data_IF_666210389948
#
_entry.id   IF_666210389948
#
_cell.length_a   1.000
_cell.length_b   1.000
_cell.length_c   1.000
_cell.angle_alpha   90.00
_cell.angle_beta   90.00
_cell.angle_gamma   90.00
#
_symmetry.space_group_name_H-M   'P 1'
#
loop_
_entity.id
_entity.type
_entity.pdbx_description
1 polymer ?
#
# COMPACT_ATOMS: atom_id res chain seq x y z
N UNK A 1 5.54 32.54 1.29
CA UNK A 1 5.32 31.96 2.17
C UNK A 1 4.98 30.28 1.76
N UNK A 2 6.51 29.65 1.71
CA UNK A 2 6.40 28.47 1.11
C UNK A 2 5.95 27.20 1.39
N UNK A 3 4.96 26.61 0.92
CA UNK A 3 4.21 25.54 0.84
C UNK A 3 4.89 24.14 1.63
N UNK A 4 4.43 23.72 2.98
CA UNK A 4 4.56 22.22 3.78
C UNK A 4 3.80 21.17 2.09
N UNK A 5 5.50 21.19 2.70
CA UNK A 5 5.60 19.66 1.61
C UNK A 5 4.47 18.35 2.23
N UNK A 6 3.47 17.82 1.19
CA UNK A 6 2.72 16.72 1.56
C UNK A 6 2.88 15.90 2.65
N UNK A 7 2.89 15.97 3.73
CA UNK A 7 2.50 15.25 4.97
C UNK A 7 1.32 14.57 3.86
N UNK A 8 1.80 13.32 3.85
CA UNK A 8 0.39 12.31 3.01
C UNK A 8 -0.56 11.91 4.37
N UNK A 9 -1.55 12.81 4.42
CA UNK A 9 -2.57 12.39 5.49
C UNK A 9 -3.24 10.98 4.72
N UNK A 10 -2.62 10.50 6.53
CA UNK A 10 -3.30 8.76 6.33
C UNK A 10 -4.87 9.43 6.54
N UNK A 11 -5.47 9.42 5.15
CA UNK A 11 -6.65 9.16 5.53
C UNK A 11 -7.00 7.99 6.03
N UNK A 12 -7.15 7.58 7.50
CA UNK A 12 -8.07 6.36 8.11
C UNK A 12 -9.53 6.64 8.22
N UNK A 13 -9.52 6.29 6.96
CA UNK A 13 -11.14 5.54 7.06
C UNK A 13 -11.86 5.17 7.43
N UNK A 14 -12.33 5.28 8.71
CA UNK A 14 -12.80 4.19 9.63
C UNK A 14 -13.80 3.75 9.39
N UNK A 15 -13.31 2.21 8.73
CA UNK A 15 -14.66 1.18 8.01
C UNK A 15 -14.99 0.41 9.35
N UNK A 16 -16.10 0.53 10.03
CA UNK A 16 -16.79 -0.32 10.63
C UNK A 16 -16.59 -1.90 10.17
N UNK A 17 -15.64 -2.40 10.77
CA UNK A 17 -15.69 -3.62 10.06
C UNK A 17 -16.54 -4.59 11.45
N UNK A 18 -17.86 -4.85 11.49
CA UNK A 18 -18.30 -5.92 11.95
C UNK A 18 -18.33 -7.47 11.45
N UNK A 19 -18.46 -8.22 12.90
CA UNK A 19 -18.57 -9.51 12.64
C UNK A 19 -17.68 -10.32 12.15
N UNK A 20 -16.71 -11.05 13.43
CA UNK A 20 -15.87 -12.37 12.72
C UNK A 20 -16.93 -14.01 13.42
N UNK A 21 -17.07 -14.40 12.16
CA UNK A 21 -17.60 -15.61 12.30
C UNK A 21 -16.74 -16.87 12.03
N UNK A 22 -15.90 -17.33 12.65
CA UNK A 22 -14.70 -18.60 12.68
C UNK A 22 -15.51 -19.11 11.71
N UNK A 23 -14.89 -19.93 10.60
CA UNK A 23 -14.96 -20.60 9.73
C UNK A 23 -13.87 -20.51 8.75
N UNK A 24 -12.76 -21.83 8.45
CA UNK A 24 -11.67 -22.06 7.99
C UNK A 24 -11.51 -21.14 5.77
N UNK A 25 -11.04 -19.99 5.96
CA UNK A 25 -11.62 -19.65 3.94
C UNK A 25 -10.50 -20.93 3.19
N UNK A 26 -11.35 -21.60 2.60
CA UNK A 26 -10.54 -22.01 0.99
C UNK A 26 -9.96 -21.07 0.40
N UNK A 27 -9.21 -21.33 -0.18
CA UNK A 27 -8.63 -20.44 -1.38
C UNK A 27 -9.30 -20.13 -1.81
N UNK A 28 -9.87 -19.14 -1.98
CA UNK A 28 -10.67 -18.50 -3.01
C UNK A 28 -10.26 -17.16 -3.21
N UNK A 29 -9.00 -17.17 -3.84
CA UNK A 29 -8.27 -15.67 -4.16
C UNK A 29 -9.42 -15.49 -5.73
N UNK A 30 -10.35 -14.44 -5.24
CA UNK A 30 -11.07 -13.58 -6.43
C UNK A 30 -10.12 -13.16 -7.30
N UNK A 31 -9.44 -13.87 -8.54
CA UNK A 31 -8.44 -13.70 -9.64
C UNK A 31 -8.48 -12.44 -10.34
N UNK A 32 -8.50 -11.74 -9.79
CA UNK A 32 -8.36 -9.91 -9.85
C UNK A 32 -7.45 -10.42 -11.73
N UNK A 33 -8.24 -10.42 -12.90
CA UNK A 33 -7.32 -10.59 -13.55
C UNK A 33 -7.45 -9.69 -14.69
N UNK A 34 -6.69 -9.24 -15.39
CA UNK A 34 -7.42 -8.01 -16.51
C UNK A 34 -7.69 -8.87 -17.97
N UNK A 35 -8.74 -8.22 -18.37
CA UNK A 35 -8.56 -9.20 -20.30
C UNK A 35 -8.01 -9.30 -20.45
N UNK A 36 -7.23 -10.70 -21.23
CA UNK A 36 -6.09 -10.95 -22.17
C UNK A 36 -6.07 -9.87 -23.09
N UNK A 37 -6.80 -9.52 -23.77
CA UNK A 37 -6.71 -8.11 -24.55
C UNK A 37 -6.32 -6.57 -24.41
N UNK A 38 -6.24 -6.47 -22.60
CA UNK A 38 -5.77 -5.63 -22.27
C UNK A 38 -4.71 -4.72 -22.49
N UNK A 39 -4.58 -3.50 -23.09
CA UNK A 39 -3.38 -2.73 -23.31
C UNK A 39 -2.99 -1.82 -22.06
N UNK A 40 -3.62 -1.72 -20.89
CA UNK A 40 -3.65 -0.46 -20.42
C UNK A 40 -2.87 -1.39 -18.93
N UNK A 41 -2.37 -0.60 -17.70
CA UNK A 41 -2.68 -1.33 -16.02
C UNK A 41 -3.92 -1.41 -15.41
N UNK A 42 -4.12 -2.30 -15.03
CA UNK A 42 -5.03 -2.38 -13.66
C UNK A 42 -4.84 -2.46 -12.31
N UNK A 43 -5.57 -1.57 -11.88
CA UNK A 43 -5.73 -1.70 -10.22
C UNK A 43 -7.16 -1.99 -9.76
N UNK A 44 -6.74 -3.25 -8.96
CA UNK A 44 -7.12 -4.01 -8.38
C UNK A 44 -7.96 -3.51 -6.99
N UNK A 45 -9.03 -4.39 -6.58
CA UNK A 45 -10.12 -4.19 -5.15
C UNK A 45 -8.89 -4.35 -4.26
N UNK A 46 -8.78 -2.98 -3.22
CA UNK A 46 -8.05 -3.04 -1.98
C UNK A 46 -7.77 -4.44 -1.11
N UNK A 47 -6.11 -4.84 -1.48
CA UNK A 47 -5.96 -5.98 -0.46
C UNK A 47 -6.30 -6.00 0.92
N UNK A 48 -6.76 -7.24 1.50
CA UNK A 48 -7.19 -7.91 2.69
C UNK A 48 -6.36 -7.13 3.97
N UNK A 49 -5.10 -6.93 3.20
CA UNK A 49 -3.88 -7.17 4.76
C UNK A 49 -3.43 -5.68 4.74
N UNK A 50 -2.81 -5.44 3.66
CA UNK A 50 -2.38 -3.87 3.75
C UNK A 50 -3.36 -3.14 3.45
N UNK A 51 -4.49 -3.33 2.52
CA UNK A 51 -5.04 -1.93 2.20
C UNK A 51 -5.22 -1.24 0.81
N UNK A 52 -3.81 -1.75 0.51
CA UNK A 52 -3.48 -1.15 -0.89
C UNK A 52 -4.38 -1.96 -1.58
N UNK A 53 -4.45 -0.98 -2.89
CA UNK A 53 -4.70 -1.24 -4.36
C UNK A 53 -3.57 -2.57 -4.95
N UNK A 54 -3.48 -3.71 -5.89
CA UNK A 54 -2.45 -4.13 -6.30
C UNK A 54 -2.83 -3.34 -7.43
N UNK A 55 -1.97 -3.77 -8.20
CA UNK A 55 -1.56 -2.75 -9.66
C UNK A 55 -1.26 -4.28 -10.77
N UNK A 56 -1.69 -4.23 -11.82
CA UNK A 56 -1.46 -5.17 -12.55
C UNK A 56 -0.67 -4.58 -13.93
N UNK A 57 0.37 -4.47 -13.61
CA UNK A 57 1.14 -4.09 -14.87
C UNK A 57 1.26 -4.82 -16.00
N UNK A 58 0.67 -3.56 -17.56
CA UNK A 58 0.70 -4.30 -18.81
C UNK A 58 2.45 -4.51 -19.09
N UNK A 59 2.56 -5.97 -20.16
CA UNK A 59 3.36 -5.93 -20.38
C UNK A 59 3.08 -5.77 -22.42
N UNK A 60 3.71 -4.98 -22.87
CA UNK A 60 3.33 -4.87 -24.35
C UNK A 60 4.77 -5.66 -24.97
N UNK A 61 4.05 -6.31 -25.93
CA UNK A 61 4.57 -7.59 -27.36
C UNK A 61 5.81 -7.05 -27.36
N UNK A 62 5.97 -5.98 -27.32
CA UNK A 62 7.40 -5.43 -28.29
C UNK A 62 8.19 -4.55 -27.17
N UNK A 63 7.66 -5.23 -25.81
CA UNK A 63 8.56 -4.69 -24.47
C UNK A 63 10.17 -4.42 -24.93
N UNK A 64 10.75 -3.10 -24.84
CA UNK A 64 11.91 -2.64 -25.33
C UNK A 64 12.76 -3.38 -23.37
N UNK A 65 13.86 -3.74 -23.29
CA UNK A 65 14.46 -4.04 -22.54
C UNK A 65 14.81 -2.61 -21.29
N UNK A 66 14.64 -1.44 -21.54
CA UNK A 66 14.53 -0.58 -20.67
C UNK A 66 13.32 -0.49 -20.13
N UNK A 67 11.92 -0.67 -20.75
CA UNK A 67 10.73 -0.82 -19.91
C UNK A 67 10.20 -1.85 -19.53
N UNK A 68 10.90 -3.03 -19.42
CA UNK A 68 11.13 -4.14 -18.93
C UNK A 68 11.29 -4.14 -17.40
N UNK A 69 12.67 -3.13 -17.49
CA UNK A 69 13.65 -2.96 -16.27
C UNK A 69 12.67 -1.74 -15.63
N UNK A 70 12.19 -0.91 -15.76
CA UNK A 70 10.88 0.45 -15.69
C UNK A 70 9.64 -0.87 -15.05
N UNK A 71 9.18 -1.54 -15.42
CA UNK A 71 8.10 -2.10 -15.33
C UNK A 71 8.02 -3.10 -13.97
N UNK A 72 9.14 -3.72 -13.82
CA UNK A 72 10.06 -4.66 -13.18
C UNK A 72 10.31 -3.77 -11.71
N UNK A 73 11.05 -2.81 -12.14
CA UNK A 73 11.12 -1.97 -10.50
C UNK A 73 9.84 -1.48 -9.95
N UNK A 74 9.12 -1.04 -10.98
CA UNK A 74 7.79 -0.68 -10.38
C UNK A 74 6.82 -2.03 -9.90
N UNK A 75 7.28 -3.37 -10.56
CA UNK A 75 6.41 -3.92 -9.72
C UNK A 75 7.25 -4.39 -8.32
N UNK A 76 7.94 -4.44 -8.34
CA UNK A 76 9.04 -4.69 -6.82
C UNK A 76 8.75 -3.98 -6.05
N UNK A 77 8.64 -2.42 -6.25
CA UNK A 77 8.33 -1.33 -5.58
C UNK A 77 6.93 -1.50 -4.78
N UNK A 78 6.15 -2.11 -5.66
CA UNK A 78 4.56 -2.08 -5.40
C UNK A 78 4.41 -3.45 -4.28
N UNK A 79 5.38 -4.82 -4.57
CA UNK A 79 5.20 -5.94 -3.82
C UNK A 79 6.19 -5.04 -2.31
N UNK A 80 7.24 -4.23 -2.38
CA UNK A 80 7.58 -4.05 -0.78
C UNK A 80 7.17 -3.30 -0.18
N UNK A 81 6.01 -1.68 -0.89
CA UNK A 81 5.11 -1.40 -0.31
C UNK A 81 3.93 -1.77 0.42
N UNK A 82 3.29 -2.89 -0.29
CA UNK A 82 2.01 -4.04 0.07
C UNK A 82 2.75 -5.06 1.27
N UNK A 83 4.03 -5.42 0.99
CA UNK A 83 4.64 -6.44 2.44
C UNK A 83 4.64 -5.52 3.48
N UNK A 84 5.47 -3.97 3.51
CA UNK A 84 5.77 -3.05 4.75
C UNK A 84 3.65 -2.78 5.05
N UNK A 85 2.95 -2.09 4.52
CA UNK A 85 1.90 -2.29 5.03
C UNK A 85 1.18 -3.09 5.78
N UNK A 86 1.01 -4.80 4.95
CA UNK A 86 0.69 -5.84 5.70
C UNK A 86 0.87 -5.69 7.00
N UNK A 87 2.53 -5.88 7.15
CA UNK A 87 2.74 -6.14 8.32
C UNK A 87 2.72 -5.04 9.27
N UNK A 88 2.84 -3.76 8.96
CA UNK A 88 2.37 -2.97 9.69
C UNK A 88 0.98 -3.03 10.30
N UNK A 89 0.30 -3.24 9.65
CA UNK A 89 -1.50 -3.39 10.02
C UNK A 89 -1.77 -4.54 10.49
N UNK A 90 -0.65 -5.88 10.37
CA UNK A 90 -1.30 -6.88 11.38
C UNK A 90 -0.44 -6.20 13.14
N UNK A 91 0.89 -5.42 13.17
CA UNK A 91 1.01 -4.81 14.22
C UNK A 91 0.39 -3.73 14.96
N UNK A 92 -0.52 -3.00 14.66
CA UNK A 92 -0.92 -2.37 14.67
C UNK A 92 -2.40 -3.07 15.31
N UNK A 93 -3.32 -4.13 14.45
CA UNK A 93 -3.95 -4.73 15.10
C UNK A 93 -4.00 -5.41 16.47
N UNK A 94 -2.64 -5.94 16.33
CA UNK A 94 -2.09 -7.09 17.76
C UNK A 94 -2.02 -6.18 18.85
N UNK A 95 -1.01 -4.42 18.63
CA UNK A 95 -0.77 -3.89 19.74
C UNK A 95 -1.90 -2.98 20.08
N UNK A 96 -3.37 -2.83 19.52
CA UNK A 96 -4.18 -2.26 19.20
C UNK A 96 -5.02 -3.69 20.55
N UNK A 97 -5.53 -3.86 20.12
CA UNK A 97 -5.84 -5.75 21.23
C UNK A 97 -5.40 -5.75 22.34
N UNK A 98 -3.59 -5.91 22.11
CA UNK A 98 -3.37 -5.80 23.66
C UNK A 98 -3.39 -4.45 24.13
N UNK A 99 -3.73 -3.55 23.94
CA UNK A 99 -3.88 -1.76 24.53
C UNK A 99 -5.08 -2.14 24.64
N UNK A 100 -6.20 -2.16 24.48
CA UNK A 100 -7.95 -2.50 25.03
C UNK A 100 -7.69 -3.17 26.38
N UNK A 101 -7.63 -4.93 25.78
CA UNK A 101 -7.23 -5.95 27.00
C UNK A 101 -6.79 -5.38 28.62
N UNK A 102 -5.77 -4.98 28.18
CA UNK A 102 -5.12 -3.83 29.27
C UNK A 102 -5.65 -2.66 30.05
N UNK A 103 -6.56 -1.99 29.41
CA UNK A 103 -7.62 -0.89 29.77
C UNK A 103 -8.52 -1.41 30.48
N UNK A 104 -9.13 -2.35 29.82
CA UNK A 104 -10.24 -3.22 30.52
C UNK A 104 -10.22 -3.83 31.11
N UNK A 105 -9.44 -4.67 31.83
CA UNK A 105 -8.96 -5.23 32.89
C UNK A 105 -8.62 -4.63 33.89
N UNK A 106 -7.61 -3.06 33.66
CA UNK A 106 -7.20 -1.82 34.62
C UNK A 106 -8.70 -1.55 35.83
N UNK A 107 -9.57 -1.58 34.76
CA UNK A 107 -11.03 -1.12 35.15
C UNK A 107 -11.62 -1.79 35.58
N UNK A 108 -11.55 -3.09 35.74
CA UNK A 108 -12.26 -4.04 36.42
C UNK A 108 -13.26 -4.69 35.32
N UNK A 109 -13.00 -4.14 34.02
CA UNK A 109 -14.14 -4.64 33.13
C UNK A 109 -13.81 -5.91 32.21
N UNK A 110 -14.89 -7.04 32.16
CA UNK A 110 -14.29 -8.18 32.01
C UNK A 110 -15.24 -7.95 30.01
N UNK A 111 -13.81 -8.41 29.17
CA UNK A 111 -14.63 -8.02 27.58
C UNK A 111 -15.57 -8.33 27.47
N UNK A 112 -16.49 -9.47 27.99
CA UNK A 112 -18.01 -8.94 27.97
C UNK A 112 -18.74 -8.62 29.49
N UNK A 113 -19.18 -7.22 29.17
CA UNK A 113 -20.69 -7.21 30.19
C UNK A 113 -21.68 -8.42 30.03
N UNK A 114 -21.90 -8.65 30.97
CA UNK A 114 -23.44 -9.94 31.62
C UNK A 114 -24.48 -9.28 30.26
N UNK A 115 -24.28 -7.91 30.00
CA UNK A 115 -25.63 -6.99 29.49
C UNK A 115 -24.99 -7.54 27.75
N UNK A 116 -24.30 -8.58 27.63
CA UNK A 116 -23.79 -8.56 26.21
C UNK A 116 -23.14 -7.53 25.10
N UNK A 117 -22.89 -6.40 25.77
CA UNK A 117 -22.66 -5.18 25.63
C UNK A 117 -20.81 -5.28 25.61
N UNK A 118 -19.94 -5.12 24.60
CA UNK A 118 -18.52 -5.22 24.74
C UNK A 118 -18.19 -3.86 25.03
N UNK A 119 -17.44 -3.80 26.42
CA UNK A 119 -16.95 -2.77 27.30
C UNK A 119 -15.45 -2.14 25.89
N UNK A 120 -15.91 -0.67 25.33
CA UNK A 120 -14.89 0.21 24.63
C UNK A 120 -14.64 1.29 25.11
N UNK A 121 -13.17 1.37 25.06
CA UNK A 121 -12.46 2.15 25.38
C UNK A 121 -13.34 3.80 24.98
N UNK A 122 -13.23 4.91 25.81
CA UNK A 122 -13.18 6.09 25.05
C UNK A 122 -12.37 6.72 23.99
N UNK A 123 -12.65 7.77 22.90
CA UNK A 123 -11.43 8.47 21.98
C UNK A 123 -10.10 8.83 22.83
N UNK A 124 -10.46 9.82 23.92
CA UNK A 124 -9.08 10.20 25.02
C UNK A 124 -8.86 8.70 25.35
N UNK A 125 -9.25 7.62 25.55
CA UNK A 125 -8.18 7.20 25.89
C UNK A 125 -7.47 5.76 25.04
N UNK A 126 -8.15 5.80 23.59
CA UNK A 126 -7.40 5.71 22.27
C UNK A 126 -6.77 6.47 21.90
N UNK A 127 -6.71 8.15 22.19
CA UNK A 127 -5.51 8.29 21.73
C UNK A 127 -4.34 8.31 22.73
N UNK A 128 -4.18 7.73 23.33
CA UNK A 128 -2.90 7.34 24.38
C UNK A 128 -2.55 6.44 23.64
N UNK A 129 -3.09 5.48 23.14
CA UNK A 129 -2.43 4.41 22.35
C UNK A 129 -2.03 5.09 20.91
N UNK A 130 -2.69 5.83 20.19
CA UNK A 130 -2.20 6.36 19.09
C UNK A 130 -0.96 7.02 19.33
N UNK A 131 -0.93 7.72 19.96
CA UNK A 131 0.63 8.78 20.33
C UNK A 131 1.62 7.91 20.24
N UNK A 132 1.36 6.63 22.04
CA UNK A 132 2.80 5.47 21.88
C UNK A 132 2.82 4.75 20.43
N UNK A 133 2.07 4.31 19.75
CA UNK A 133 2.27 3.68 18.83
C UNK A 133 3.00 4.10 17.79
N UNK A 134 2.55 5.69 17.89
CA UNK A 134 3.53 6.70 16.63
C UNK A 134 4.67 6.75 17.45
N UNK A 135 5.04 7.23 18.06
CA UNK A 135 5.90 7.42 18.63
C UNK A 135 6.74 6.26 18.79
N UNK A 136 6.56 4.91 19.22
CA UNK A 136 7.65 3.77 18.94
C UNK A 136 7.83 3.24 17.94
N UNK A 137 6.85 3.62 16.84
CA UNK A 137 7.67 3.27 15.64
C UNK A 137 7.79 4.67 14.50
N UNK A 138 7.87 5.66 15.11
CA UNK A 138 8.74 6.71 14.33
C UNK A 138 10.00 6.51 13.84
N UNK A 139 10.88 6.06 13.74
CA UNK A 139 12.01 5.60 13.26
C UNK A 139 11.70 4.69 12.22
N UNK A 140 10.98 3.53 12.11
CA UNK A 140 10.64 3.10 11.27
C UNK A 140 9.72 3.64 9.86
N UNK A 141 8.77 4.64 10.33
CA UNK A 141 7.74 5.15 9.20
C UNK A 141 9.24 5.85 8.90
N UNK A 142 9.69 6.34 9.69
CA UNK A 142 10.85 7.73 8.73
C UNK A 142 11.75 6.67 7.59
N UNK A 143 12.87 5.12 8.20
CA UNK A 143 13.21 4.80 7.13
C UNK A 143 11.88 4.09 6.05
N UNK A 144 10.94 3.74 6.12
CA UNK A 144 9.85 3.32 5.27
C UNK A 144 10.05 4.74 4.08
N UNK A 145 9.67 6.01 4.78
CA UNK A 145 9.44 6.91 3.78
C UNK A 145 10.50 7.35 2.94
N UNK A 146 12.00 7.35 3.71
CA UNK A 146 13.18 7.32 3.00
C UNK A 146 13.34 6.51 1.59
N UNK A 147 13.08 5.31 2.10
CA UNK A 147 13.34 4.21 1.15
C UNK A 147 12.38 4.06 0.05
N UNK A 148 10.52 4.80 -0.16
CA UNK A 148 9.76 4.86 -0.63
C UNK A 148 9.77 5.81 -1.94
N UNK A 149 10.68 7.63 -1.19
CA UNK A 149 10.85 8.38 -1.80
C UNK A 149 11.62 7.62 -3.24
N UNK A 150 13.37 6.73 -2.24
CA UNK A 150 14.62 7.02 -3.34
C UNK A 150 13.73 5.79 -4.86
N UNK A 151 13.06 4.70 -4.25
CA UNK A 151 12.41 3.88 -5.33
C UNK A 151 11.87 4.88 -6.14
N UNK A 152 10.76 5.42 -5.69
CA UNK A 152 10.33 6.49 -7.08
C UNK A 152 11.21 7.32 -7.57
N UNK A 153 11.90 7.93 -7.23
CA UNK A 153 12.84 8.83 -7.37
C UNK A 153 13.27 8.06 -8.75
N UNK A 154 13.94 7.00 -8.26
CA UNK A 154 14.65 5.63 -9.35
C UNK A 154 13.54 5.37 -10.42
N UNK A 155 12.26 5.06 -10.09
CA UNK A 155 10.82 4.95 -11.15
C UNK A 155 10.65 6.22 -11.87
N UNK A 156 10.95 7.34 -12.04
CA UNK A 156 10.42 8.23 -12.45
C UNK A 156 12.03 8.70 -13.18
N UNK A 157 13.45 8.17 -12.82
CA UNK A 157 14.50 8.52 -13.45
C UNK A 157 14.37 7.61 -15.09
N UNK A 158 13.96 6.70 -14.46
CA UNK A 158 13.82 5.56 -15.45
C UNK A 158 12.34 5.97 -16.39
N UNK A 159 11.46 6.21 -15.76
CA UNK A 159 9.95 6.77 -16.86
C UNK A 159 10.86 8.01 -17.63
N UNK A 160 11.70 9.26 -17.60
CA UNK A 160 12.67 9.61 -18.11
C UNK A 160 13.20 9.20 -18.84
N UNK A 161 13.91 8.15 -19.03
CA UNK A 161 15.05 7.28 -19.59
C UNK A 161 14.05 6.53 -20.83
N UNK A 162 13.22 5.84 -20.81
CA UNK A 162 12.27 5.33 -21.52
C UNK A 162 11.59 6.31 -22.78
N UNK A 163 10.95 7.64 -22.28
CA UNK A 163 10.52 8.38 -22.93
C UNK A 163 11.53 8.97 -23.97
N UNK A 164 12.14 9.03 -23.62
CA UNK A 164 14.01 9.57 -24.40
C UNK A 164 14.07 8.45 -25.32
N UNK A 165 14.46 7.01 -25.08
CA UNK A 165 14.17 5.98 -25.68
C UNK A 165 13.36 5.91 -26.78
N UNK A 166 12.47 6.31 -26.55
CA UNK A 166 10.84 6.52 -27.85
C UNK A 166 11.11 7.72 -28.80
N UNK A 167 11.49 8.68 -28.36
CA UNK A 167 11.65 9.97 -28.90
C UNK A 167 12.54 9.85 -29.79
N UNK A 168 13.79 8.97 -29.74
CA UNK A 168 14.96 8.81 -30.49
C UNK A 168 14.12 7.95 -31.53
N UNK A 169 13.91 6.65 -31.04
CA UNK A 169 13.37 5.68 -31.76
C UNK A 169 12.66 6.32 -33.29
N UNK A 170 11.79 6.84 -32.36
CA UNK A 170 10.56 7.49 -33.47
C UNK A 170 10.91 8.19 -34.66
N UNK A 171 12.36 9.26 -34.47
CA UNK A 171 13.11 10.15 -35.23
C UNK A 171 13.54 9.39 -35.68
N UNK A 172 14.59 8.00 -35.44
CA UNK A 172 15.72 7.71 -36.74
C UNK A 172 14.78 6.43 -37.14
N UNK A 173 13.46 6.08 -37.38
CA UNK A 173 12.34 5.88 -38.21
C UNK A 173 11.94 6.58 -39.02
N UNK A 174 11.76 7.79 -38.55
CA UNK A 174 11.47 9.27 -39.52
C UNK A 174 12.33 9.93 -41.26
N UNK A 175 13.99 9.46 -40.20
CA UNK A 175 14.93 9.51 -41.16
C UNK A 175 15.13 8.70 -41.92
N UNK A 176 14.89 7.22 -41.56
CA UNK A 176 14.96 6.10 -43.11
C UNK A 176 13.85 6.22 -43.73
N UNK A 177 12.37 6.81 -43.39
CA UNK A 177 11.55 6.86 -44.53
C UNK A 177 11.57 7.65 -45.60
N UNK A 178 12.30 9.07 -44.99
CA UNK A 178 12.53 9.97 -45.87
C UNK A 178 13.75 9.63 -46.66
N UNK A 179 14.49 8.76 -46.92
CA UNK A 179 15.73 8.44 -47.59
C UNK A 179 15.71 7.67 -48.32
N UNK A 180 14.36 6.49 -48.42
CA UNK A 180 13.83 5.98 -49.64
C UNK A 180 12.93 6.50 -50.28
#
# INVERSE_FOLDING_TARGET
MPRRAGFIEVQFTYRKIHSWQTCAPQFKVSRFCPPRKSCHDWIGPPDKYSNLRPVHFYIPENESPLEQKLRELRQETQEWNQQFWANQNLTFLKEKEKFIDSRLKAKGLELRAESGQKATLNAEEMADFYKEFLSKNFQKHMYYNRDWYKRNFAITFFMGKVALERIWNKLRLKRKKTSN
#
